data_IF_932147348162
#
_entry.id   IF_932147348162
#
_cell.length_a   1.000
_cell.length_b   1.000
_cell.length_c   1.000
_cell.angle_alpha   90.00
_cell.angle_beta   90.00
_cell.angle_gamma   90.00
#
_symmetry.space_group_name_H-M   'P 1'
#
loop_
_entity.id
_entity.type
_entity.pdbx_description
1 polymer ?
#
# COMPACT_ATOMS: atom_id res chain seq x y z
N UNK A 1 36.08 -52.30 17.11
CA UNK A 1 35.01 -51.67 17.54
C UNK A 1 34.57 -50.65 16.79
N UNK A 2 33.34 -50.89 15.62
CA UNK A 2 33.37 -50.04 14.58
C UNK A 2 32.14 -48.79 15.27
N UNK A 3 32.63 -47.63 15.14
CA UNK A 3 31.37 -46.43 14.77
C UNK A 3 30.87 -46.63 13.71
N UNK A 4 29.45 -46.62 13.78
CA UNK A 4 28.82 -46.10 12.64
C UNK A 4 27.36 -45.27 12.64
N UNK A 5 27.80 -44.44 11.97
CA UNK A 5 27.02 -43.15 12.04
C UNK A 5 26.10 -43.37 10.78
N UNK A 6 24.72 -43.52 10.92
CA UNK A 6 24.03 -43.63 9.96
C UNK A 6 23.09 -42.26 9.69
N UNK A 7 23.98 -41.63 8.79
CA UNK A 7 23.55 -40.08 8.40
C UNK A 7 22.35 -40.46 7.70
N UNK A 8 20.95 -40.16 8.12
CA UNK A 8 19.52 -40.46 7.01
C UNK A 8 20.08 -38.72 6.42
N UNK A 9 20.07 -39.33 5.12
CA UNK A 9 19.90 -38.28 4.23
C UNK A 9 18.31 -37.96 3.62
N UNK A 10 17.67 -36.85 4.28
CA UNK A 10 16.48 -36.81 3.86
C UNK A 10 16.70 -36.70 2.32
N UNK A 11 16.23 -37.97 1.40
CA UNK A 11 15.85 -37.47 -0.19
C UNK A 11 14.79 -36.17 0.06
N UNK A 12 15.31 -35.58 -0.77
CA UNK A 12 14.19 -34.01 -1.62
C UNK A 12 13.48 -34.62 -2.34
N UNK A 13 12.22 -34.81 -2.35
CA UNK A 13 11.12 -35.43 -3.22
C UNK A 13 11.21 -34.19 -5.05
N UNK A 14 12.01 -35.05 -5.70
CA UNK A 14 11.93 -34.01 -6.96
C UNK A 14 10.18 -33.72 -7.19
N UNK A 15 9.37 -33.77 -6.85
CA UNK A 15 8.35 -33.42 -7.23
C UNK A 15 7.64 -32.21 -6.55
N UNK A 16 8.42 -31.43 -5.57
CA UNK A 16 8.14 -30.10 -4.66
C UNK A 16 8.93 -29.07 -6.05
N UNK A 17 8.14 -28.85 -6.70
CA UNK A 17 8.33 -27.64 -7.37
C UNK A 17 8.48 -26.64 -6.89
N UNK A 18 9.07 -25.55 -6.44
CA UNK A 18 9.02 -24.22 -5.62
C UNK A 18 7.76 -23.81 -6.46
N UNK A 19 6.30 -23.53 -5.49
CA UNK A 19 5.31 -22.89 -6.54
C UNK A 19 6.08 -21.48 -5.95
N UNK A 20 6.06 -20.65 -7.15
CA UNK A 20 6.92 -19.29 -7.23
C UNK A 20 5.32 -18.63 -6.74
N UNK A 21 5.35 -18.13 -5.73
CA UNK A 21 4.16 -17.88 -5.35
C UNK A 21 3.85 -16.48 -6.03
N UNK A 22 2.71 -16.83 -6.89
CA UNK A 22 2.44 -15.58 -7.97
C UNK A 22 2.17 -13.97 -6.67
N UNK A 23 2.50 -13.03 -7.10
CA UNK A 23 2.39 -11.75 -7.06
C UNK A 23 1.13 -11.33 -7.63
N UNK A 24 -0.27 -10.90 -7.04
CA UNK A 24 -1.07 -10.46 -7.68
C UNK A 24 -1.22 -8.77 -6.92
N UNK A 25 -0.86 -8.02 -8.19
CA UNK A 25 -1.43 -6.52 -7.71
C UNK A 25 -2.76 -5.88 -7.63
N UNK A 26 -3.06 -5.53 -6.91
CA UNK A 26 -4.73 -5.29 -6.96
C UNK A 26 -4.60 -3.72 -6.34
N UNK A 27 -5.42 -2.90 -7.19
CA UNK A 27 -5.60 -1.39 -6.68
C UNK A 27 -6.86 -1.19 -7.34
N UNK A 28 -7.50 -0.39 -6.29
CA UNK A 28 -9.23 0.28 -6.74
C UNK A 28 -8.99 1.76 -6.89
N UNK A 29 -9.29 2.21 -8.25
CA UNK A 29 -9.40 3.44 -9.33
C UNK A 29 -10.64 4.18 -9.64
N UNK A 30 -10.56 5.40 -9.05
CA UNK A 30 -11.22 5.83 -9.46
C UNK A 30 -10.82 7.11 -10.68
N UNK A 31 -11.84 7.33 -11.67
CA UNK A 31 -11.75 8.19 -12.81
C UNK A 31 -12.63 9.48 -13.13
N UNK A 32 -12.37 10.44 -12.45
CA UNK A 32 -12.69 11.88 -12.77
C UNK A 32 -11.91 12.47 -14.68
N UNK A 33 -13.03 13.81 -14.49
CA UNK A 33 -12.28 14.22 -16.08
C UNK A 33 -10.50 14.40 -16.19
N UNK A 34 -10.35 15.23 -14.89
CA UNK A 34 -8.90 15.75 -14.48
C UNK A 34 -7.75 14.88 -13.58
N UNK A 35 -8.56 13.63 -13.52
CA UNK A 35 -7.28 13.04 -12.63
C UNK A 35 -7.74 11.60 -12.25
N UNK A 36 -7.27 10.80 -12.02
CA UNK A 36 -7.53 9.21 -11.47
C UNK A 36 -7.09 9.34 -9.54
N UNK A 37 -7.71 8.60 -9.09
CA UNK A 37 -7.30 8.64 -7.71
C UNK A 37 -7.35 7.09 -7.61
N UNK A 38 -6.17 6.50 -6.87
CA UNK A 38 -6.07 4.75 -7.11
C UNK A 38 -5.36 4.35 -5.54
N UNK A 39 -6.44 3.83 -4.55
CA UNK A 39 -6.07 2.80 -3.65
C UNK A 39 -5.29 1.44 -3.71
N UNK A 40 -4.20 1.63 -3.20
CA UNK A 40 -3.13 0.85 -3.29
C UNK A 40 -2.67 -0.14 -1.99
N UNK A 41 -3.08 -1.20 -1.53
CA UNK A 41 -3.07 -2.41 -0.41
C UNK A 41 -1.01 -2.26 -0.51
N UNK A 42 -0.51 -1.90 0.86
CA UNK A 42 0.75 -2.69 0.85
C UNK A 42 0.72 -3.54 2.06
N UNK A 43 1.10 -5.06 1.40
CA UNK A 43 0.69 -5.95 3.14
C UNK A 43 1.64 -5.54 4.06
N UNK A 44 1.02 -6.30 5.30
CA UNK A 44 1.85 -6.49 5.87
C UNK A 44 3.34 -6.98 6.35
N UNK A 45 4.66 -6.72 6.78
CA UNK A 45 5.36 -7.50 6.64
C UNK A 45 6.24 -8.18 7.97
N UNK A 46 6.45 -9.69 8.16
CA UNK A 46 6.79 -10.41 9.00
C UNK A 46 8.65 -10.40 9.24
N UNK A 47 8.86 -10.64 10.29
CA UNK A 47 10.53 -10.78 10.45
C UNK A 47 10.17 -12.50 11.45
N UNK A 48 11.71 -13.30 11.27
CA UNK A 48 11.55 -14.32 12.15
C UNK A 48 13.24 -13.80 13.24
N UNK A 49 12.63 -14.63 14.31
CA UNK A 49 13.90 -14.97 15.27
C UNK A 49 13.94 -15.76 16.06
N UNK A 50 15.22 -16.54 16.45
CA UNK A 50 14.65 -17.46 17.07
C UNK A 50 13.79 -18.75 17.00
N UNK A 51 13.33 -19.07 15.49
CA UNK A 51 12.28 -19.86 15.17
C UNK A 51 10.59 -18.69 15.70
N UNK A 52 10.53 -17.78 16.11
CA UNK A 52 9.46 -16.83 16.29
C UNK A 52 9.68 -15.97 15.09
N UNK A 53 8.11 -16.28 14.59
CA UNK A 53 7.61 -14.90 13.67
C UNK A 53 6.66 -13.69 14.01
N UNK A 54 7.28 -12.63 13.98
CA UNK A 54 6.68 -11.34 14.83
C UNK A 54 6.35 -10.30 13.64
N UNK A 55 5.48 -9.23 13.49
CA UNK A 55 5.01 -8.58 12.85
C UNK A 55 5.98 -7.86 12.89
N UNK A 56 6.71 -7.10 11.52
CA UNK A 56 8.05 -6.62 11.64
C UNK A 56 7.26 -5.11 11.32
N UNK A 57 6.41 -4.82 10.35
CA UNK A 57 5.69 -3.64 9.79
C UNK A 57 4.00 -3.56 9.78
N UNK A 58 3.60 -3.19 9.99
CA UNK A 58 1.93 -2.99 9.67
C UNK A 58 2.17 -2.83 7.98
N UNK A 59 1.15 -3.00 7.70
CA UNK A 59 0.73 -2.98 6.32
C UNK A 59 0.28 -1.15 5.59
N UNK A 60 0.11 -1.16 4.83
CA UNK A 60 -0.89 0.68 4.60
C UNK A 60 -1.33 0.83 3.72
N UNK A 61 -2.04 1.71 3.14
CA UNK A 61 -2.78 2.19 1.95
C UNK A 61 -2.00 3.31 1.16
N UNK A 62 -1.52 3.07 -0.24
CA UNK A 62 -1.11 3.75 -0.29
C UNK A 62 -1.82 4.58 -1.90
N UNK A 63 -2.63 5.87 -1.21
CA UNK A 63 -3.17 7.05 -2.00
C UNK A 63 -2.33 7.53 -3.19
N UNK A 64 -2.57 7.06 -4.27
CA UNK A 64 -2.00 7.55 -5.74
C UNK A 64 -2.84 8.84 -6.23
N UNK A 65 -2.48 10.32 -6.25
CA UNK A 65 -3.00 11.15 -6.99
C UNK A 65 -2.50 11.24 -8.48
N UNK A 66 -3.14 10.65 -9.52
CA UNK A 66 -2.50 10.48 -10.83
C UNK A 66 -3.01 11.55 -11.55
N UNK A 67 -2.68 12.62 -12.22
CA UNK A 67 -3.29 13.81 -13.43
C UNK A 67 -3.51 13.58 -14.90
N UNK A 68 -4.59 13.47 -15.24
CA UNK A 68 -4.40 13.24 -16.98
C UNK A 68 -4.26 14.86 -17.48
N UNK A 69 -3.69 14.47 -18.60
CA UNK A 69 -3.11 15.39 -19.71
C UNK A 69 -4.19 15.47 -20.71
N UNK A 70 -4.66 16.85 -21.37
CA UNK A 70 -5.12 16.21 -22.62
C UNK A 70 -3.93 16.45 -23.48
N UNK A 71 -4.25 15.40 -24.66
CA UNK A 71 -3.31 15.41 -26.19
C UNK A 71 -4.53 16.10 -26.89
N UNK A 72 -4.08 17.25 -27.10
CA UNK A 72 -4.64 17.94 -28.57
C UNK A 72 -4.58 16.95 -29.96
N UNK A 73 -3.82 16.54 -29.95
CA UNK A 73 -3.12 15.51 -31.29
C UNK A 73 -4.18 14.42 -31.41
N UNK A 74 -4.60 13.67 -30.41
CA UNK A 74 -5.59 12.17 -30.05
C UNK A 74 -6.55 12.48 -29.66
N UNK A 75 -7.46 13.87 -29.69
CA UNK A 75 -8.22 14.13 -28.92
C UNK A 75 -9.21 13.42 -27.41
N UNK A 76 -8.37 13.09 -26.88
CA UNK A 76 -8.40 11.96 -25.55
C UNK A 76 -7.54 12.78 -24.42
N UNK A 77 -7.89 12.56 -23.46
CA UNK A 77 -7.37 12.32 -21.83
C UNK A 77 -6.19 11.34 -21.71
N UNK A 78 -4.85 11.59 -21.47
CA UNK A 78 -4.04 10.30 -20.66
C UNK A 78 -3.60 10.31 -19.47
N UNK A 79 -3.56 9.16 -18.71
CA UNK A 79 -3.25 9.48 -17.74
C UNK A 79 -1.51 9.99 -17.63
N UNK A 80 -0.94 11.04 -16.96
CA UNK A 80 0.74 11.24 -16.74
C UNK A 80 0.94 10.53 -15.20
N UNK A 81 1.64 9.48 -15.43
CA UNK A 81 2.49 9.05 -13.73
C UNK A 81 3.40 9.89 -13.65
N UNK A 82 4.18 10.70 -14.55
CA UNK A 82 5.27 11.30 -14.04
C UNK A 82 5.27 12.41 -13.26
N UNK A 83 3.49 12.83 -13.41
CA UNK A 83 3.08 13.94 -12.22
C UNK A 83 2.58 13.08 -11.41
N UNK A 84 2.50 11.96 -11.09
CA UNK A 84 1.91 10.85 -9.88
C UNK A 84 2.55 11.65 -8.54
N UNK A 85 0.92 11.99 -7.19
CA UNK A 85 1.65 12.20 -6.16
C UNK A 85 1.36 11.06 -5.51
N UNK A 86 1.40 10.84 -4.51
CA UNK A 86 1.48 9.60 -3.26
C UNK A 86 1.49 10.18 -2.06
N UNK A 87 0.52 9.60 -1.29
CA UNK A 87 0.31 9.81 0.44
C UNK A 87 -0.28 8.12 1.04
N UNK A 88 0.77 7.84 1.74
CA UNK A 88 0.48 6.55 2.59
C UNK A 88 0.07 6.94 3.71
N UNK A 89 -1.14 6.50 3.58
CA UNK A 89 -2.37 5.88 4.80
C UNK A 89 -1.76 4.77 5.87
N UNK A 90 -1.46 5.35 7.23
CA UNK A 90 -1.18 4.24 8.18
C UNK A 90 -2.91 3.33 8.54
N UNK A 91 -2.51 2.29 9.36
CA UNK A 91 -3.97 1.87 9.35
C UNK A 91 -5.10 3.08 10.66
N UNK A 92 -3.69 3.64 11.29
CA UNK A 92 -4.51 4.60 12.70
C UNK A 92 -5.20 5.69 11.41
N UNK A 93 -4.99 5.63 10.35
CA UNK A 93 -5.46 7.14 9.55
C UNK A 93 -6.75 6.38 8.52
N UNK A 94 -6.70 5.37 8.68
CA UNK A 94 -8.22 4.49 8.29
C UNK A 94 -9.27 4.50 9.09
N UNK A 95 -8.93 4.44 10.18
CA UNK A 95 -10.25 4.58 11.69
C UNK A 95 -10.44 5.97 11.39
N UNK A 96 -9.93 7.25 10.73
CA UNK A 96 -10.24 8.42 10.94
C UNK A 96 -11.07 8.45 9.03
N UNK A 97 -10.53 7.88 8.39
CA UNK A 97 -11.47 7.79 7.25
C UNK A 97 -13.40 6.92 7.49
N UNK A 98 -12.93 5.80 7.79
CA UNK A 98 -14.17 5.28 7.73
C UNK A 98 -14.96 5.94 8.91
N UNK A 99 -14.27 6.34 9.99
CA UNK A 99 -14.91 6.81 10.81
C UNK A 99 -15.77 8.38 11.00
N UNK A 100 -15.59 8.91 9.17
CA UNK A 100 -15.48 10.34 9.13
C UNK A 100 -16.36 10.88 9.33
N UNK A 101 -17.01 11.59 10.72
CA UNK A 101 -17.98 12.81 10.65
C UNK A 101 -18.27 14.19 9.92
N UNK A 102 -18.84 14.63 10.48
CA UNK A 102 -18.89 16.28 9.94
C UNK A 102 -17.78 16.77 9.85
N UNK A 103 -16.62 16.87 11.09
CA UNK A 103 -15.23 17.42 10.63
C UNK A 103 -14.67 16.72 10.03
N UNK A 104 -13.59 17.84 9.10
CA UNK A 104 -12.58 17.29 8.16
C UNK A 104 -11.45 16.91 9.14
N UNK A 105 -10.74 15.99 8.88
CA UNK A 105 -10.06 15.05 9.18
C UNK A 105 -8.21 15.36 8.33
N UNK A 106 -6.95 15.90 9.04
CA UNK A 106 -6.03 16.18 8.47
C UNK A 106 -4.57 15.17 8.56
N UNK A 107 -4.45 14.84 7.92
CA UNK A 107 -2.69 13.79 8.18
C UNK A 107 -1.56 14.28 7.55
N UNK A 108 -0.84 14.71 8.43
CA UNK A 108 0.75 15.17 8.23
C UNK A 108 1.95 14.05 8.12
N UNK A 109 2.91 14.14 7.39
CA UNK A 109 3.87 13.23 6.84
C UNK A 109 4.91 13.95 6.68
N UNK A 110 6.07 14.16 7.45
CA UNK A 110 7.06 14.88 7.14
C UNK A 110 8.17 13.85 6.19
N UNK A 111 8.44 14.32 5.28
CA UNK A 111 9.82 13.54 4.59
C UNK A 111 11.48 14.09 5.01
N UNK A 112 12.30 13.41 5.57
CA UNK A 112 13.02 13.83 6.06
C UNK A 112 14.32 13.87 5.41
N UNK A 113 13.95 12.99 4.16
CA UNK A 113 15.31 13.36 3.17
C UNK A 113 14.70 14.39 2.26
N UNK A 114 14.17 14.92 1.83
CA UNK A 114 14.08 16.37 1.21
C UNK A 114 13.50 17.24 1.77
N UNK A 115 13.16 17.62 2.68
CA UNK A 115 12.42 18.35 3.84
C UNK A 115 11.15 18.66 3.36
N UNK A 116 10.29 17.64 3.02
CA UNK A 116 9.42 18.23 2.44
C UNK A 116 7.84 17.51 2.98
N UNK A 117 7.10 18.17 3.29
CA UNK A 117 5.90 17.81 4.13
C UNK A 117 4.69 17.37 3.30
N UNK A 118 4.00 16.83 3.59
CA UNK A 118 2.83 16.16 2.49
C UNK A 118 1.60 16.46 3.78
N UNK A 119 0.74 16.89 3.51
CA UNK A 119 -0.52 17.01 3.98
C UNK A 119 -1.99 16.76 3.58
N UNK A 120 -2.58 15.60 3.87
CA UNK A 120 -3.53 15.17 3.22
C UNK A 120 -5.02 15.42 4.23
N UNK A 121 -5.85 16.30 3.42
CA UNK A 121 -7.14 16.69 4.09
C UNK A 121 -8.24 15.78 3.56
N UNK A 122 -8.86 15.70 4.04
CA UNK A 122 -10.39 14.68 3.76
C UNK A 122 -11.57 15.01 4.36
N UNK A 123 -12.49 15.57 3.52
CA UNK A 123 -13.48 16.23 4.38
C UNK A 123 -14.84 16.20 3.63
N UNK A 124 -16.13 16.42 3.76
CA UNK A 124 -17.44 16.23 3.55
C UNK A 124 -17.07 17.70 2.52
N UNK A 125 -17.87 17.52 1.53
CA UNK A 125 -18.05 18.73 0.44
C UNK A 125 -19.67 18.45 0.17
N UNK A 126 -20.16 19.67 -0.20
CA UNK A 126 -21.22 19.54 -1.44
C UNK A 126 -21.16 18.81 -2.25
N UNK A 127 -22.24 17.26 -2.38
CA UNK A 127 -22.69 16.56 -2.96
C UNK A 127 -21.55 15.41 -3.05
N UNK A 128 -20.63 15.26 -1.69
CA UNK A 128 -19.81 13.99 -1.44
C UNK A 128 -18.66 14.54 -0.87
N UNK A 129 -17.59 14.13 -0.99
CA UNK A 129 -16.37 13.73 -0.15
C UNK A 129 -15.17 14.05 -0.91
N UNK A 130 -13.86 15.19 -0.70
CA UNK A 130 -13.08 15.67 -0.88
C UNK A 130 -11.90 15.18 0.01
N UNK A 131 -10.86 14.32 -0.93
CA UNK A 131 -9.57 14.61 -0.54
C UNK A 131 -8.80 15.05 -1.34
N UNK A 132 -7.46 16.34 -0.25
CA UNK A 132 -6.62 17.09 -0.82
C UNK A 132 -5.59 16.84 -0.37
N UNK A 133 -4.37 16.51 -1.18
CA UNK A 133 -3.52 16.59 -1.00
C UNK A 133 -2.03 17.72 -1.15
N UNK A 134 -1.96 18.67 0.02
CA UNK A 134 -0.71 19.15 0.03
C UNK A 134 0.45 18.80 -0.08
N UNK A 135 1.86 19.70 -1.20
CA UNK A 135 3.11 19.52 -0.61
C UNK A 135 3.55 20.63 -0.27
N UNK A 136 3.70 20.51 1.00
CA UNK A 136 4.94 21.45 1.78
C UNK A 136 6.14 21.67 1.36
N UNK A 137 6.52 22.41 1.16
CA UNK A 137 8.48 23.28 1.52
C UNK A 137 8.35 23.89 2.84
N UNK A 138 8.91 23.57 4.31
CA UNK A 138 8.39 24.40 5.06
C UNK A 138 7.02 24.42 5.65
N UNK A 139 6.31 25.57 5.44
CA UNK A 139 4.77 26.18 5.35
C UNK A 139 4.12 26.55 4.13
N UNK A 140 5.26 26.53 3.05
CA UNK A 140 4.56 27.43 1.71
C UNK A 140 4.34 25.81 0.92
N UNK A 141 3.39 25.74 0.63
CA UNK A 141 2.81 24.91 -0.45
C UNK A 141 3.52 25.22 -1.61
N UNK A 142 3.95 24.31 -2.51
CA UNK A 142 4.63 23.66 -3.20
C UNK A 142 3.86 23.32 -4.69
N UNK A 143 2.95 22.36 -4.68
CA UNK A 143 2.15 21.43 -5.20
C UNK A 143 0.71 21.17 -4.12
N UNK A 144 -0.45 20.59 -5.09
CA UNK A 144 -1.60 20.42 -5.06
C UNK A 144 -2.33 19.53 -5.73
N UNK A 145 -2.80 19.04 -5.42
CA UNK A 145 -3.90 17.64 -6.00
C UNK A 145 -5.18 17.78 -5.08
N UNK A 146 -6.40 17.42 -5.66
CA UNK A 146 -7.55 17.33 -5.41
C UNK A 146 -8.08 16.51 -6.02
N UNK A 147 -8.77 15.45 -5.20
CA UNK A 147 -10.16 14.61 -5.72
C UNK A 147 -11.52 15.01 -5.01
N UNK A 148 -12.26 14.63 -5.94
CA UNK A 148 -13.79 14.78 -5.16
C UNK A 148 -14.18 13.16 -5.88
N UNK A 149 -15.27 12.27 -4.78
CA UNK A 149 -15.58 11.43 -4.26
C UNK A 149 -17.23 11.54 -4.21
N UNK A 150 -18.08 11.00 -5.38
CA UNK A 150 -19.38 10.59 -5.07
C UNK A 150 -19.53 9.66 -3.43
N UNK A 151 -20.97 9.97 -2.90
CA UNK A 151 -21.32 9.08 -1.59
C UNK A 151 -21.51 8.02 -2.09
N UNK A 152 -21.49 7.32 -3.16
CA UNK A 152 -20.85 5.72 -3.57
C UNK A 152 -20.26 5.49 -3.81
N UNK A 153 -19.29 6.19 -4.09
CA UNK A 153 -17.42 5.56 -4.12
C UNK A 153 -17.29 6.01 -3.33
N UNK A 154 -17.52 6.84 -2.42
CA UNK A 154 -16.55 7.13 -0.98
C UNK A 154 -17.97 5.77 0.05
N UNK A 155 -18.59 5.08 -0.46
CA UNK A 155 -19.07 4.07 0.22
C UNK A 155 -18.17 2.39 -0.24
N UNK A 156 -17.96 2.69 -1.55
CA UNK A 156 -17.32 1.22 -2.06
C UNK A 156 -15.68 1.75 -1.26
N UNK A 157 -14.95 2.56 -0.64
CA UNK A 157 -13.46 2.76 -0.81
C UNK A 157 -13.82 2.65 0.84
N UNK A 158 -14.94 3.03 1.58
CA UNK A 158 -15.01 2.49 2.88
C UNK A 158 -15.02 1.38 3.45
N UNK A 159 -15.41 0.43 2.97
CA UNK A 159 -15.95 -0.99 2.88
C UNK A 159 -14.75 -1.85 2.14
N UNK A 160 -14.25 -1.13 1.41
CA UNK A 160 -13.00 -1.89 0.88
C UNK A 160 -11.53 -1.31 2.18
N UNK A 161 -11.39 -0.62 2.19
CA UNK A 161 -10.86 -0.20 3.43
C UNK A 161 -11.22 -0.41 4.98
N UNK A 162 -11.94 -1.03 5.76
CA UNK A 162 -12.93 -1.52 6.50
C UNK A 162 -11.97 -3.08 6.21
N UNK A 163 -12.61 -3.39 5.13
CA UNK A 163 -12.56 -4.98 5.04
C UNK A 163 -10.60 -5.28 4.83
N UNK A 164 -10.05 -4.65 4.46
CA UNK A 164 -8.42 -4.43 4.47
C UNK A 164 -7.66 -4.83 5.87
N UNK A 165 -8.59 -3.80 7.01
CA UNK A 165 -8.10 -3.25 8.42
C UNK A 165 -7.13 -4.56 8.65
N UNK A 166 -7.62 -5.81 9.20
CA UNK A 166 -7.20 -7.00 9.96
C UNK A 166 -5.95 -7.53 8.81
N UNK A 167 -6.06 -7.24 7.91
CA UNK A 167 -4.89 -7.67 6.53
C UNK A 167 -3.73 -6.97 7.20
N UNK A 168 -3.77 -5.07 6.78
CA UNK A 168 -2.70 -4.38 6.98
C UNK A 168 -2.07 -4.57 8.51
N UNK A 169 -3.27 -5.20 9.77
CA UNK A 169 -2.75 -5.26 10.86
C UNK A 169 -2.05 -6.65 11.19
N UNK A 170 -1.98 -7.50 10.05
CA UNK A 170 -1.16 -8.42 10.23
C UNK A 170 -1.82 -9.59 10.58
N UNK A 171 -3.16 -9.94 11.12
CA UNK A 171 -3.88 -10.64 12.17
C UNK A 171 -4.49 -11.99 11.06
N UNK A 172 -4.47 -11.58 9.67
CA UNK A 172 -4.14 -12.90 8.63
C UNK A 172 -3.71 -14.30 8.86
N UNK A 173 -1.90 -13.99 9.60
CA UNK A 173 -1.63 -15.61 9.69
C UNK A 173 -2.15 -15.79 11.07
N UNK A 174 -3.11 -15.53 12.10
CA UNK A 174 -3.37 -16.32 13.31
C UNK A 174 -4.74 -17.78 12.77
N UNK A 175 -5.29 -17.07 11.86
CA UNK A 175 -5.93 -18.44 10.61
C UNK A 175 -5.49 -19.28 10.46
N UNK A 176 -4.51 -18.82 9.96
CA UNK A 176 -3.31 -19.99 9.14
C UNK A 176 -1.93 -19.35 8.93
N UNK A 177 -0.31 -19.76 10.22
CA UNK A 177 0.85 -19.41 10.10
C UNK A 177 1.52 -19.37 8.94
N UNK A 178 1.33 -20.34 7.84
CA UNK A 178 2.05 -20.35 7.02
C UNK A 178 1.56 -18.78 5.85
N UNK A 179 1.22 -17.80 5.97
CA UNK A 179 0.90 -16.96 5.45
C UNK A 179 1.79 -16.24 5.83
N UNK A 180 2.02 -16.34 7.37
CA UNK A 180 3.76 -15.01 7.43
C UNK A 180 4.71 -15.78 6.89
N UNK A 181 4.89 -17.29 6.88
CA UNK A 181 5.88 -17.29 6.50
C UNK A 181 6.55 -17.34 4.51
N UNK A 182 5.62 -17.24 4.09
CA UNK A 182 5.19 -16.84 2.72
C UNK A 182 5.25 -15.23 2.77
N UNK A 183 5.29 -14.35 3.47
CA UNK A 183 5.69 -13.36 3.65
C UNK A 183 6.84 -13.66 3.87
N UNK A 184 8.11 -14.06 4.42
CA UNK A 184 9.58 -14.35 4.75
C UNK A 184 9.99 -14.04 3.66
N UNK A 185 9.55 -15.40 2.65
CA UNK A 185 10.25 -15.96 1.71
C UNK A 185 10.63 -14.64 0.24
N UNK A 186 9.33 -13.77 0.61
CA UNK A 186 9.09 -12.73 -0.35
C UNK A 186 10.41 -12.08 0.10
N UNK A 187 10.84 -11.40 1.35
CA UNK A 187 11.99 -10.45 1.80
C UNK A 187 13.30 -11.43 0.60
N UNK A 188 13.96 -12.33 1.13
CA UNK A 188 14.26 -13.18 0.71
C UNK A 188 15.35 -12.88 -0.99
N UNK A 189 14.19 -13.01 -2.02
CA UNK A 189 14.58 -12.69 -2.95
C UNK A 189 14.38 -11.23 -3.70
N UNK A 190 14.13 -10.48 -2.95
CA UNK A 190 14.68 -8.83 -3.13
C UNK A 190 16.15 -8.96 -3.08
N UNK A 191 17.02 -9.28 -2.74
CA UNK A 191 18.40 -8.96 -2.77
C UNK A 191 18.95 -9.91 -4.31
N UNK A 192 18.22 -8.77 -5.71
CA UNK A 192 18.46 -8.78 -6.35
C UNK A 192 20.17 -8.97 -6.95
N UNK A 193 20.82 -10.21 -7.55
CA UNK A 193 22.21 -10.05 -8.06
C UNK A 193 22.59 -9.15 -8.95
N UNK A 194 21.93 -8.27 -9.42
CA UNK A 194 22.26 -7.28 -10.39
C UNK A 194 22.66 -6.24 -9.88
N UNK A 195 22.26 -5.98 -8.85
CA UNK A 195 22.55 -4.51 -8.21
C UNK A 195 24.85 -4.61 -8.05
N UNK A 196 25.56 -5.38 -8.70
CA UNK A 196 26.77 -5.56 -8.27
C UNK A 196 27.09 -5.15 -9.45
N UNK A 197 26.91 -5.30 -10.86
CA UNK A 197 27.42 -4.64 -12.25
C UNK A 197 27.65 -3.30 -12.62
#
# INVERSE_FOLDING_TARGET
MLHMRILRRFASSPWTTPSIEKRVNINHQMFHDDSVLSFVPLKARFAQSGGTIYLKSKGVIILEFLPKDFNQAEGRAKINPANKKTFTLQVENIYDYVSIGNNPVEWRRHNNSNDETKLLKFFRSEGGYSLKLEILNGNTPVDKKEFTMTPSEYYITRQLLEYSIPYLMGWYPLGDPRLAENSLAAEEVSNNPFESI
#
